data_IF_530317542181
#
_entry.id   IF_530317542181
#
_cell.length_a   1.000
_cell.length_b   1.000
_cell.length_c   1.000
_cell.angle_alpha   90.00
_cell.angle_beta   90.00
_cell.angle_gamma   90.00
#
_symmetry.space_group_name_H-M   'P 1'
#
loop_
_entity.id
_entity.type
_entity.pdbx_description
1 polymer ?
#
# COMPACT_ATOMS: atom_id res chain seq x y z
N UNK A 1 -11.01 -20.30 15.72
CA UNK A 1 -9.39 -20.48 15.41
C UNK A 1 -8.87 -21.23 14.37
N UNK A 2 -8.75 -19.81 12.85
CA UNK A 2 -8.44 -20.33 11.63
C UNK A 2 -7.07 -21.08 11.68
N UNK A 3 -7.56 -22.14 10.59
CA UNK A 3 -6.25 -23.15 10.58
C UNK A 3 -5.24 -22.54 9.57
N UNK A 4 -4.23 -23.12 10.25
CA UNK A 4 -2.78 -23.34 9.05
C UNK A 4 -2.95 -23.18 7.53
N UNK A 5 -3.34 -22.87 6.43
CA UNK A 5 -3.65 -23.08 5.16
C UNK A 5 -2.37 -23.34 4.29
N UNK A 6 -1.88 -24.51 4.13
CA UNK A 6 -1.07 -25.21 3.08
C UNK A 6 -1.57 -25.57 2.10
N UNK A 7 -0.55 -25.64 0.59
CA UNK A 7 -0.73 -25.97 -0.35
C UNK A 7 0.19 -26.34 -1.14
N UNK A 8 0.17 -27.52 -1.80
CA UNK A 8 0.96 -28.02 -2.66
C UNK A 8 1.28 -27.68 -4.26
N UNK A 9 2.72 -27.08 -3.52
CA UNK A 9 3.16 -26.50 -4.78
C UNK A 9 4.30 -27.19 -5.91
N UNK A 10 4.42 -26.76 -6.67
CA UNK A 10 4.96 -27.16 -8.16
C UNK A 10 6.32 -27.81 -8.01
N UNK A 11 6.93 -27.67 -6.95
CA UNK A 11 8.34 -28.00 -6.46
C UNK A 11 8.00 -29.49 -5.63
N UNK A 12 6.45 -30.35 -5.70
CA UNK A 12 6.64 -30.77 -4.98
C UNK A 12 6.07 -31.15 -3.13
N UNK A 13 6.36 -29.52 -2.61
CA UNK A 13 6.50 -29.45 -1.39
C UNK A 13 4.87 -29.02 -0.84
N UNK A 14 4.57 -29.24 0.32
CA UNK A 14 3.00 -28.96 1.24
C UNK A 14 3.41 -27.77 1.92
N UNK A 15 3.78 -26.20 0.91
CA UNK A 15 3.86 -25.35 1.87
C UNK A 15 2.47 -24.44 2.61
N UNK A 16 3.03 -24.01 3.83
CA UNK A 16 2.51 -22.62 4.35
C UNK A 16 2.30 -21.59 3.13
N UNK A 17 0.99 -21.20 2.93
CA UNK A 17 0.90 -19.95 1.85
C UNK A 17 0.80 -18.63 2.67
N UNK A 18 1.02 -17.70 2.51
CA UNK A 18 0.75 -16.16 2.47
C UNK A 18 0.21 -15.31 1.04
N UNK A 19 -1.40 -15.28 1.08
CA UNK A 19 -1.81 -14.43 0.00
C UNK A 19 -2.09 -12.75 0.18
N UNK A 20 -1.45 -12.41 -0.50
CA UNK A 20 -1.96 -10.70 -1.07
C UNK A 20 -2.81 -11.08 -2.45
N UNK A 21 -3.67 -9.69 -1.92
CA UNK A 21 -4.50 -9.95 -2.63
C UNK A 21 -4.78 -7.96 -3.35
N UNK A 22 -4.63 -7.87 -4.39
CA UNK A 22 -4.74 -6.37 -5.17
C UNK A 22 -5.85 -5.78 -4.69
N UNK A 23 -6.00 -5.63 -3.84
CA UNK A 23 -7.36 -4.46 -2.96
C UNK A 23 -7.35 -2.72 -3.31
N UNK A 24 -8.10 -1.98 -4.01
CA UNK A 24 -8.19 -0.76 -4.66
C UNK A 24 -8.15 -0.09 -3.23
N UNK A 25 -7.21 0.81 -3.18
CA UNK A 25 -6.86 1.76 -2.06
C UNK A 25 -6.38 1.05 -0.86
N UNK A 26 -6.27 -0.21 -0.48
CA UNK A 26 -5.50 -0.85 0.64
C UNK A 26 -4.51 -1.52 0.13
N UNK A 27 -3.94 -2.16 -0.62
CA UNK A 27 -2.95 -2.42 -0.85
C UNK A 27 -2.22 -2.35 -2.56
N UNK A 28 -2.79 -1.17 -3.28
CA UNK A 28 -2.35 -1.69 -4.69
C UNK A 28 -0.76 -1.05 -5.12
N UNK A 29 -0.14 -0.22 -4.12
CA UNK A 29 1.04 0.46 -4.04
C UNK A 29 2.00 -0.85 -3.31
N UNK A 30 1.30 -1.91 -2.12
CA UNK A 30 1.81 -2.62 -1.46
C UNK A 30 2.18 -3.55 -2.71
N UNK A 31 1.29 -3.99 -3.44
CA UNK A 31 1.16 -4.85 -4.48
C UNK A 31 2.30 -4.48 -5.59
N UNK A 32 1.81 -3.68 -5.79
CA UNK A 32 2.91 -2.92 -6.91
C UNK A 32 4.56 -3.36 -6.18
N UNK A 33 4.56 -2.85 -5.55
CA UNK A 33 5.98 -3.28 -4.50
C UNK A 33 6.30 -4.51 -4.69
N UNK A 34 5.42 -5.41 -4.11
CA UNK A 34 6.22 -6.65 -4.51
C UNK A 34 6.23 -7.36 -6.05
N UNK A 35 5.45 -6.87 -6.55
CA UNK A 35 5.51 -7.39 -8.12
C UNK A 35 6.98 -6.87 -8.85
N UNK A 36 7.46 -5.55 -7.63
CA UNK A 36 9.06 -5.18 -8.34
C UNK A 36 9.87 -5.50 -7.34
N UNK A 37 9.50 -5.88 -6.59
CA UNK A 37 10.38 -6.72 -5.81
C UNK A 37 10.68 -8.22 -6.06
N UNK A 38 9.37 -9.11 -6.77
CA UNK A 38 9.87 -10.25 -7.00
C UNK A 38 10.43 -10.34 -8.77
N UNK A 39 10.41 -9.36 -9.28
CA UNK A 39 10.79 -8.73 -10.92
C UNK A 39 12.34 -9.00 -10.50
N UNK A 40 12.56 -8.03 -9.68
CA UNK A 40 14.33 -7.82 -9.08
C UNK A 40 14.93 -9.10 -8.22
N UNK A 41 14.27 -10.00 -7.76
CA UNK A 41 14.57 -11.23 -6.91
C UNK A 41 14.49 -12.23 -7.98
N UNK A 42 14.20 -12.65 -8.96
CA UNK A 42 13.93 -13.22 -10.16
C UNK A 42 15.05 -12.95 -11.20
N UNK A 43 15.61 -11.93 -10.84
CA UNK A 43 17.02 -11.65 -11.77
C UNK A 43 18.15 -11.96 -11.22
N UNK A 44 18.17 -11.86 -9.71
CA UNK A 44 18.86 -12.04 -9.02
C UNK A 44 19.27 -13.69 -8.90
N UNK A 45 18.47 -14.35 -9.32
CA UNK A 45 18.17 -15.91 -9.07
C UNK A 45 19.04 -16.56 -10.39
N UNK A 46 18.61 -15.70 -11.32
CA UNK A 46 19.16 -15.88 -12.85
C UNK A 46 20.72 -15.94 -12.44
N UNK A 47 20.61 -14.32 -12.43
CA UNK A 47 22.78 -13.66 -12.50
C UNK A 47 23.56 -14.31 -11.65
N UNK A 48 22.82 -14.91 -10.21
CA UNK A 48 24.06 -15.79 -9.26
C UNK A 48 25.03 -16.45 -10.47
N UNK A 49 25.77 -16.11 -10.23
CA UNK A 49 27.54 -16.30 -10.88
C UNK A 49 28.02 -18.02 -10.64
N UNK A 50 27.58 -18.56 -9.59
CA UNK A 50 27.53 -20.08 -9.43
C UNK A 50 27.01 -21.23 -9.54
N UNK A 51 26.18 -20.67 -10.60
CA UNK A 51 25.25 -21.80 -11.39
C UNK A 51 23.96 -21.53 -10.83
N UNK A 52 22.85 -22.10 -11.68
CA UNK A 52 21.50 -21.77 -11.08
C UNK A 52 20.84 -22.81 -10.54
N UNK A 53 20.66 -21.62 -9.05
CA UNK A 53 20.12 -22.41 -7.53
C UNK A 53 18.78 -22.75 -8.10
N UNK A 54 17.94 -23.33 -7.82
CA UNK A 54 16.26 -23.61 -7.96
C UNK A 54 15.91 -22.06 -8.12
N UNK A 55 15.39 -21.72 -8.95
CA UNK A 55 14.88 -20.48 -9.15
C UNK A 55 13.19 -21.24 -8.74
N UNK A 56 12.74 -20.12 -8.04
CA UNK A 56 11.66 -19.88 -6.55
C UNK A 56 10.98 -19.15 -7.25
N UNK A 57 10.75 -18.12 -7.79
CA UNK A 57 10.05 -17.15 -8.53
C UNK A 57 8.76 -17.51 -9.42
N UNK A 58 8.04 -17.33 -9.62
CA UNK A 58 7.29 -16.93 -11.00
C UNK A 58 6.22 -15.89 -11.12
N UNK A 59 6.35 -14.87 -11.82
CA UNK A 59 5.84 -13.84 -12.00
C UNK A 59 4.41 -14.01 -12.73
N UNK A 60 4.33 -14.88 -13.21
CA UNK A 60 2.94 -15.14 -14.11
C UNK A 60 1.96 -15.60 -12.94
N UNK A 61 2.33 -16.59 -12.05
CA UNK A 61 1.36 -16.64 -10.94
C UNK A 61 1.63 -15.89 -9.82
N UNK A 62 2.71 -14.70 -9.47
CA UNK A 62 3.10 -14.14 -8.52
C UNK A 62 3.70 -14.73 -7.16
N UNK A 63 4.46 -16.37 -7.05
CA UNK A 63 4.59 -16.65 -6.35
C UNK A 63 5.92 -16.50 -6.10
N UNK A 64 6.51 -16.76 -4.78
CA UNK A 64 7.80 -16.83 -4.62
C UNK A 64 7.67 -17.31 -3.23
N UNK A 65 9.12 -18.71 -2.90
CA UNK A 65 9.33 -19.19 -1.64
C UNK A 65 10.44 -19.12 -0.91
N UNK A 66 10.43 -18.42 -0.15
CA UNK A 66 11.55 -18.23 1.16
C UNK A 66 11.13 -19.20 2.15
N UNK A 67 12.58 -18.69 2.74
CA UNK A 67 12.70 -19.45 4.18
C UNK A 67 12.87 -18.30 5.18
N UNK A 68 11.58 -19.23 6.44
CA UNK A 68 11.81 -18.68 7.35
C UNK A 68 12.38 -18.15 8.21
N UNK A 69 13.17 -17.05 8.73
CA UNK A 69 14.17 -16.56 9.67
C UNK A 69 14.35 -16.61 10.88
N UNK A 70 13.07 -17.02 11.21
CA UNK A 70 12.86 -16.97 12.72
C UNK A 70 11.94 -15.64 13.31
N UNK A 71 11.04 -16.24 14.60
CA UNK A 71 10.25 -15.43 14.78
C UNK A 71 11.12 -13.75 15.33
N UNK A 72 10.26 -13.19 15.03
CA UNK A 72 10.31 -11.62 14.92
C UNK A 72 10.78 -10.85 15.95
N UNK A 73 10.27 -10.94 17.24
CA UNK A 73 10.82 -10.41 18.77
C UNK A 73 12.18 -10.24 19.17
N UNK A 74 12.81 -9.53 18.86
CA UNK A 74 14.71 -9.99 19.49
C UNK A 74 15.33 -10.46 18.50
N UNK A 75 14.82 -10.96 17.34
CA UNK A 75 15.81 -11.44 16.50
C UNK A 75 17.01 -10.78 15.78
N UNK A 76 18.22 -10.35 16.45
CA UNK A 76 19.07 -9.97 15.85
C UNK A 76 19.46 -9.69 14.22
N UNK A 77 19.25 -11.32 13.77
CA UNK A 77 19.70 -11.82 12.42
C UNK A 77 18.91 -10.65 11.51
N UNK A 78 17.20 -10.75 12.01
CA UNK A 78 15.91 -9.98 11.25
C UNK A 78 16.35 -8.36 11.48
N UNK A 79 16.83 -7.75 12.46
CA UNK A 79 17.13 -6.71 12.05
C UNK A 79 18.69 -6.14 11.53
N UNK A 80 19.49 -7.28 11.27
CA UNK A 80 20.62 -6.78 10.63
C UNK A 80 20.37 -6.97 8.88
N UNK A 81 19.41 -7.83 8.77
CA UNK A 81 18.64 -7.88 7.35
C UNK A 81 18.14 -6.61 6.98
N UNK A 82 17.27 -6.18 8.05
CA UNK A 82 16.69 -4.74 7.70
C UNK A 82 17.33 -3.25 7.41
N UNK A 83 18.91 -3.13 8.23
CA UNK A 83 19.98 -2.32 8.46
C UNK A 83 20.55 -2.41 7.34
N UNK A 84 20.71 -3.57 6.67
CA UNK A 84 21.52 -3.99 5.05
C UNK A 84 20.90 -3.37 3.91
N UNK A 85 19.21 -3.59 4.10
CA UNK A 85 19.18 -2.60 3.10
C UNK A 85 18.69 -0.82 3.21
N UNK A 86 19.07 -0.34 3.95
CA UNK A 86 19.47 1.03 4.23
C UNK A 86 18.47 2.04 4.37
N UNK A 87 16.61 1.47 4.90
CA UNK A 87 15.90 1.60 4.42
C UNK A 87 15.49 3.16 5.88
N UNK A 88 16.54 3.21 6.94
CA UNK A 88 16.15 4.44 7.66
C UNK A 88 16.52 6.03 6.50
N UNK A 89 15.01 6.74 6.58
CA UNK A 89 15.54 7.79 6.39
C UNK A 89 15.25 7.74 4.35
N UNK A 90 15.07 6.14 3.57
CA UNK A 90 14.93 6.23 2.32
C UNK A 90 14.06 7.12 1.32
N UNK A 91 12.07 6.78 2.12
CA UNK A 91 11.45 7.47 1.53
C UNK A 91 11.31 8.99 1.84
N UNK A 92 11.80 9.25 2.77
CA UNK A 92 12.07 10.82 3.32
C UNK A 92 12.93 11.52 2.05
N UNK A 93 14.07 11.14 1.71
CA UNK A 93 14.89 11.09 0.69
C UNK A 93 14.78 11.52 -1.09
N UNK A 94 13.82 10.16 -1.16
CA UNK A 94 12.91 10.00 -2.46
C UNK A 94 11.89 10.86 -2.52
N UNK A 95 11.38 11.30 -1.64
CA UNK A 95 9.84 11.99 -1.33
C UNK A 95 9.67 12.98 -0.83
N UNK A 96 10.68 14.26 -0.85
CA UNK A 96 10.83 15.15 0.34
C UNK A 96 8.95 15.79 0.52
N UNK A 97 8.59 15.67 1.27
CA UNK A 97 7.30 16.19 2.35
C UNK A 97 5.76 15.06 1.66
N UNK A 98 5.99 13.51 1.57
CA UNK A 98 5.80 12.89 1.55
C UNK A 98 5.36 12.73 2.83
N UNK A 99 3.96 12.48 3.43
CA UNK A 99 3.68 12.06 4.89
C UNK A 99 3.01 10.67 4.61
N UNK A 100 3.71 9.63 6.13
CA UNK A 100 3.02 8.66 6.10
C UNK A 100 3.58 7.30 4.61
N UNK A 101 4.73 7.87 3.94
CA UNK A 101 5.59 6.92 3.23
C UNK A 101 6.57 5.86 4.39
N UNK A 102 6.72 4.62 4.01
CA UNK A 102 7.52 3.66 4.66
C UNK A 102 8.10 2.75 3.55
N UNK A 103 9.53 2.53 3.82
CA UNK A 103 10.47 1.65 2.94
C UNK A 103 9.92 0.16 3.27
N UNK A 104 8.89 -0.44 1.96
CA UNK A 104 8.81 -2.00 1.88
C UNK A 104 10.19 -2.49 1.43
N UNK A 105 10.34 -3.78 1.85
CA UNK A 105 11.65 -4.57 1.26
C UNK A 105 11.10 -5.33 0.93
N UNK A 106 11.72 -6.12 -0.18
CA UNK A 106 11.24 -7.62 -0.87
C UNK A 106 12.54 -7.94 -1.48
N UNK A 107 12.78 -9.26 -1.20
CA UNK A 107 12.67 -9.97 0.13
C UNK A 107 12.39 -9.66 1.50
N UNK A 108 10.86 -10.12 2.33
CA UNK A 108 11.09 -9.40 3.47
C UNK A 108 11.99 -9.59 4.34
N UNK A 109 12.64 -8.58 5.47
CA UNK A 109 13.82 -9.29 6.61
C UNK A 109 13.54 -10.14 7.56
N UNK A 110 11.77 -10.81 7.64
CA UNK A 110 11.57 -11.93 8.66
C UNK A 110 11.98 -13.13 7.53
N UNK A 111 12.22 -13.25 6.46
CA UNK A 111 13.15 -14.40 5.58
C UNK A 111 14.11 -14.13 5.39
N UNK A 112 15.35 -15.58 5.17
CA UNK A 112 16.41 -15.46 5.28
C UNK A 112 17.12 -14.82 3.68
N UNK A 113 16.63 -14.86 2.77
CA UNK A 113 16.46 -13.94 1.32
C UNK A 113 16.76 -12.76 1.63
N UNK A 114 16.13 -12.40 2.22
CA UNK A 114 15.87 -10.61 2.22
C UNK A 114 17.17 -10.15 3.40
N UNK A 115 17.75 -8.61 3.26
CA UNK A 115 18.73 -8.18 3.69
C UNK A 115 19.50 -7.39 2.41
N UNK A 116 20.59 -7.46 2.37
CA UNK A 116 21.75 -6.71 1.63
C UNK A 116 21.09 -6.42 0.14
N UNK A 117 20.48 -7.23 -0.78
CA UNK A 117 19.97 -7.57 -1.93
C UNK A 117 18.47 -7.17 -2.28
N UNK A 118 17.67 -7.26 -0.84
CA UNK A 118 16.34 -6.62 -1.20
C UNK A 118 15.95 -5.18 -2.04
N UNK A 119 15.23 -5.35 -3.03
CA UNK A 119 14.03 -4.52 -3.48
C UNK A 119 13.65 -3.39 -2.60
N UNK A 120 14.10 -2.40 -2.66
CA UNK A 120 13.31 -0.96 -1.59
C UNK A 120 12.46 -0.52 -2.37
N UNK A 121 11.40 0.00 -2.16
CA UNK A 121 10.55 0.56 -2.25
C UNK A 121 9.56 1.60 -1.24
N UNK A 122 9.34 2.77 -1.62
CA UNK A 122 7.99 3.75 -1.23
C UNK A 122 6.90 3.09 -0.98
N UNK A 123 6.21 2.41 -0.05
CA UNK A 123 4.66 2.02 0.41
C UNK A 123 4.13 3.28 1.17
N UNK A 124 2.71 3.47 0.77
CA UNK A 124 1.76 3.93 2.36
C UNK A 124 1.69 3.45 3.84
N UNK A 125 2.18 3.60 4.77
CA UNK A 125 2.29 3.27 6.27
C UNK A 125 1.20 2.64 5.67
N UNK A 126 0.08 2.55 5.88
CA UNK A 126 -1.31 2.06 5.86
C UNK A 126 -1.22 0.59 5.01
N UNK A 127 -0.73 0.67 3.86
CA UNK A 127 -0.47 -0.77 3.35
C UNK A 127 0.77 -1.50 3.51
N UNK A 128 1.65 -0.75 3.75
CA UNK A 128 3.31 -1.57 4.46
C UNK A 128 2.78 -1.88 6.03
N UNK A 129 3.23 -1.45 7.12
CA UNK A 129 2.77 -1.79 8.22
C UNK A 129 1.85 -2.36 8.59
N UNK A 130 0.52 -1.25 8.66
CA UNK A 130 -0.68 -1.19 8.42
C UNK A 130 -1.36 -2.62 7.96
N UNK A 131 -0.67 -3.59 6.76
CA UNK A 131 -1.51 -4.74 6.10
C UNK A 131 -0.69 -5.72 5.92
N UNK A 132 0.89 -5.67 5.24
CA UNK A 132 1.47 -6.71 5.22
C UNK A 132 2.00 -7.15 6.26
N UNK A 133 2.35 -6.02 6.97
CA UNK A 133 2.76 -7.20 8.82
C UNK A 133 1.93 -7.38 9.47
N UNK A 134 0.53 -7.30 10.01
CA UNK A 134 -0.39 -8.54 10.13
C UNK A 134 -0.43 -9.24 9.17
N UNK A 135 -0.39 -9.31 8.18
CA UNK A 135 -0.79 -10.52 7.52
C UNK A 135 0.61 -11.42 7.54
N UNK A 136 1.69 -11.20 7.58
CA UNK A 136 2.94 -12.09 7.42
C UNK A 136 2.92 -12.48 8.84
N UNK A 137 2.60 -11.23 10.00
CA UNK A 137 2.47 -11.83 11.65
C UNK A 137 1.78 -13.33 12.00
N UNK A 138 0.02 -13.32 11.43
CA UNK A 138 -0.41 -13.57 11.32
C UNK A 138 -0.18 -15.31 10.42
N UNK A 139 0.34 -15.43 9.68
CA UNK A 139 0.98 -16.50 8.75
C UNK A 139 2.21 -17.66 9.76
N UNK A 140 3.00 -16.69 10.43
CA UNK A 140 3.72 -17.19 11.61
C UNK A 140 3.24 -17.33 12.93
N UNK A 141 2.34 -16.61 13.26
CA UNK A 141 1.42 -17.06 14.65
C UNK A 141 0.06 -18.33 14.07
N UNK A 142 -0.40 -18.40 13.06
CA UNK A 142 -1.40 -19.35 12.81
C UNK A 142 -0.68 -21.05 12.25
N UNK A 143 0.34 -20.62 11.55
CA UNK A 143 1.25 -21.79 11.36
C UNK A 143 2.54 -22.26 12.21
N UNK A 144 2.67 -22.03 12.90
CA UNK A 144 3.90 -22.08 14.22
C UNK A 144 5.03 -22.22 13.37
N UNK A 145 5.20 -21.27 12.81
CA UNK A 145 6.65 -21.77 11.83
C UNK A 145 7.91 -21.21 12.50
N UNK A 146 8.93 -22.14 11.92
CA UNK A 146 9.88 -22.28 12.77
C UNK A 146 10.99 -22.27 11.65
N UNK A 147 12.18 -21.64 11.86
CA UNK A 147 13.55 -20.89 11.78
C UNK A 147 13.79 -22.03 10.49
N UNK A 148 14.08 -21.89 9.45
CA UNK A 148 13.94 -22.85 8.10
C UNK A 148 13.41 -23.57 7.77
N UNK A 149 12.11 -23.06 7.90
CA UNK A 149 10.63 -23.59 7.24
C UNK A 149 10.66 -22.61 6.21
N UNK A 150 9.86 -23.17 4.54
CA UNK A 150 9.37 -22.66 3.64
C UNK A 150 8.00 -22.29 3.77
N UNK A 151 7.87 -20.48 2.73
CA UNK A 151 6.79 -20.41 2.75
C UNK A 151 6.47 -20.12 1.63
N UNK A 152 5.96 -20.32 0.99
CA UNK A 152 5.18 -19.76 0.04
C UNK A 152 4.16 -18.23 -0.15
N UNK A 153 4.78 -17.16 -0.97
CA UNK A 153 4.22 -16.04 -0.99
C UNK A 153 3.46 -16.12 -2.22
N UNK A 154 2.26 -15.62 -2.11
CA UNK A 154 1.71 -15.23 -3.45
C UNK A 154 1.09 -14.06 -3.53
N UNK A 155 0.69 -13.46 -5.02
CA UNK A 155 0.31 -12.12 -4.88
C UNK A 155 -0.98 -12.79 -6.20
N UNK A 156 -2.02 -12.52 -5.83
CA UNK A 156 -3.23 -13.35 -6.59
C UNK A 156 -3.76 -12.48 -7.55
N UNK A 157 -3.39 -13.05 -9.05
CA UNK A 157 -3.95 -12.49 -10.09
C UNK A 157 -2.61 -12.58 -10.68
N UNK A 158 -1.25 -12.69 -10.17
CA UNK A 158 -0.02 -12.34 -10.53
C UNK A 158 0.79 -11.09 -10.91
N UNK A 159 1.59 -10.80 -11.30
CA UNK A 159 2.50 -9.65 -11.82
C UNK A 159 2.26 -9.26 -13.13
N UNK A 160 2.01 -10.16 -14.29
CA UNK A 160 1.53 -9.42 -15.27
C UNK A 160 0.51 -8.35 -15.75
N UNK A 161 0.25 -7.98 -14.97
CA UNK A 161 -0.76 -6.70 -15.11
C UNK A 161 0.17 -5.09 -14.46
N UNK A 162 1.62 -5.29 -14.33
CA UNK A 162 2.28 -4.53 -13.97
C UNK A 162 3.82 -4.85 -15.13
N UNK A 163 3.86 -3.64 -16.23
CA UNK A 163 5.00 -3.25 -17.07
C UNK A 163 6.41 -3.12 -16.51
N UNK A 164 7.12 -4.42 -16.08
CA UNK A 164 8.54 -3.65 -15.09
C UNK A 164 9.42 -3.54 -16.91
N UNK A 165 9.54 -2.46 -16.41
CA UNK A 165 11.12 -1.67 -17.97
C UNK A 165 12.03 -2.85 -17.34
N UNK A 166 12.58 -3.29 -18.50
CA UNK A 166 13.91 -4.41 -18.63
C UNK A 166 14.83 -3.16 -18.31
N UNK A 167 15.74 -2.99 -17.06
CA UNK A 167 16.57 -2.11 -16.63
C UNK A 167 17.52 -2.83 -17.77
N UNK A 168 18.25 -2.06 -18.75
CA UNK A 168 18.69 -2.62 -20.28
C UNK A 168 20.28 -1.61 -19.68
N UNK A 169 20.42 -1.06 -18.76
CA UNK A 169 21.41 0.16 -18.71
C UNK A 169 22.46 0.05 -17.28
N UNK A 170 21.88 -1.05 -16.25
CA UNK A 170 23.16 -1.65 -15.44
C UNK A 170 23.99 -2.51 -16.20
N UNK A 171 24.84 -2.07 -16.16
CA UNK A 171 26.19 -3.03 -16.28
C UNK A 171 26.66 -3.86 -15.11
N UNK A 172 27.01 -5.31 -15.10
CA UNK A 172 27.13 -5.52 -14.00
C UNK A 172 27.93 -5.17 -12.56
N UNK A 173 28.55 -4.26 -12.70
CA UNK A 173 29.43 -3.57 -11.79
C UNK A 173 28.59 -2.23 -11.02
N UNK A 174 27.40 -2.07 -11.12
CA UNK A 174 27.03 -0.97 -10.45
C UNK A 174 25.83 -1.25 -9.24
N UNK A 175 26.00 -2.64 -9.06
CA UNK A 175 25.36 -3.01 -7.91
C UNK A 175 25.59 -3.25 -6.74
N UNK A 176 26.80 -1.35 -6.83
CA UNK A 176 27.28 -0.68 -5.66
C UNK A 176 26.10 -0.19 -5.14
N UNK A 177 25.72 -0.21 -3.71
CA UNK A 177 25.05 0.97 -3.05
C UNK A 177 25.17 2.50 -3.76
N UNK A 178 24.69 3.40 -3.80
CA UNK A 178 24.23 4.84 -3.76
C UNK A 178 25.41 5.32 -5.41
N UNK A 179 24.51 5.82 -6.38
CA UNK A 179 24.90 6.73 -6.72
C UNK A 179 23.72 7.76 -7.07
N UNK A 180 23.73 8.98 -6.49
CA UNK A 180 22.52 9.81 -6.82
C UNK A 180 22.95 10.31 -7.90
N UNK A 181 22.05 10.79 -9.00
CA UNK A 181 21.91 11.25 -10.10
C UNK A 181 21.68 10.30 -10.81
N UNK A 182 20.97 8.91 -10.50
CA UNK A 182 19.99 8.38 -11.64
C UNK A 182 18.46 8.93 -11.84
N UNK A 183 17.98 9.71 -13.01
CA UNK A 183 16.47 10.09 -12.58
C UNK A 183 15.40 8.64 -12.81
N UNK A 184 15.19 8.21 -11.78
CA UNK A 184 14.66 6.75 -11.47
C UNK A 184 13.65 6.94 -11.70
N UNK A 185 12.98 6.64 -13.01
CA UNK A 185 11.01 5.91 -13.24
C UNK A 185 11.06 6.11 -11.79
N UNK A 186 10.89 6.97 -10.97
CA UNK A 186 9.97 6.46 -9.56
C UNK A 186 8.89 5.58 -9.61
N UNK A 187 8.99 4.46 -9.46
CA UNK A 187 7.10 3.82 -9.67
C UNK A 187 6.71 4.97 -9.47
N UNK A 188 5.96 5.84 -9.82
CA UNK A 188 4.63 6.57 -9.80
C UNK A 188 3.83 5.61 -9.24
N UNK A 189 2.87 6.67 -8.75
CA UNK A 189 1.28 5.96 -8.54
C UNK A 189 1.12 4.87 -9.61
N UNK A 190 0.65 3.25 -9.14
CA UNK A 190 0.28 2.33 -10.07
C UNK A 190 -0.66 3.57 -11.31
N UNK A 191 -0.29 3.48 -12.65
CA UNK A 191 -1.06 4.19 -13.82
C UNK A 191 -2.32 3.56 -14.04
N UNK A 192 -3.52 4.37 -13.36
CA UNK A 192 -4.94 4.45 -13.98
C UNK A 192 -5.20 3.27 -14.33
N UNK A 193 -6.59 2.37 -14.06
CA UNK A 193 -7.58 1.82 -14.16
C UNK A 193 -8.38 2.59 -14.83
N UNK A 194 -8.67 2.37 -16.42
CA UNK A 194 -10.05 3.26 -17.27
C UNK A 194 -10.49 3.94 -16.50
N UNK A 195 -10.62 5.60 -16.74
CA UNK A 195 -11.25 7.04 -16.43
C UNK A 195 -12.60 6.73 -16.59
N UNK A 196 -13.54 6.34 -15.72
CA UNK A 196 -15.14 6.46 -16.45
C UNK A 196 -15.31 8.39 -16.64
N UNK A 197 -14.94 8.37 -18.21
CA UNK A 197 -15.13 9.66 -18.21
C UNK A 197 -16.40 10.22 -18.77
N UNK A 198 -17.16 10.73 -18.01
CA UNK A 198 -18.79 11.38 -17.75
C UNK A 198 -19.03 11.83 -16.45
N UNK A 199 -19.64 12.84 -16.30
CA UNK A 199 -20.82 13.70 -15.42
C UNK A 199 -21.46 12.53 -13.93
N UNK A 200 -21.54 11.54 -14.78
CA UNK A 200 -22.17 10.65 -13.77
C UNK A 200 -21.26 9.20 -13.68
N UNK A 201 -21.12 8.95 -12.39
CA UNK A 201 -20.02 7.56 -12.15
C UNK A 201 -21.10 6.90 -10.96
N UNK A 202 -20.47 5.62 -11.22
CA UNK A 202 -21.04 4.69 -10.36
C UNK A 202 -21.01 2.65 -10.38
N UNK A 203 -21.01 2.20 -10.08
CA UNK A 203 -20.72 1.17 -9.30
C UNK A 203 -21.56 0.06 -8.55
N UNK A 204 -21.14 -1.00 -8.66
CA UNK A 204 -21.38 -1.96 -7.18
C UNK A 204 -20.89 -3.15 -6.86
N UNK A 205 -20.18 -3.92 -5.82
CA UNK A 205 -19.93 -5.07 -5.63
C UNK A 205 -20.38 -6.03 -4.23
N UNK A 206 -20.57 -7.22 -4.19
CA UNK A 206 -21.02 -7.58 -2.88
C UNK A 206 -20.09 -8.75 -2.65
N UNK A 207 -18.55 -8.90 -3.22
CA UNK A 207 -17.61 -9.83 -2.76
C UNK A 207 -17.47 -8.88 -1.39
N UNK A 208 -17.52 -9.80 -0.40
CA UNK A 208 -17.29 -9.67 1.15
C UNK A 208 -15.32 -9.99 1.10
N UNK A 209 -14.67 -9.80 1.21
CA UNK A 209 -12.86 -9.58 1.07
C UNK A 209 -12.72 -9.82 2.85
N UNK A 210 -11.95 -11.07 3.75
CA UNK A 210 -11.63 -11.31 4.58
C UNK A 210 -10.16 -11.52 4.50
N UNK A 211 -9.35 -10.87 4.05
CA UNK A 211 -7.74 -10.63 4.09
C UNK A 211 -6.86 -11.40 5.28
N UNK A 212 -7.05 -11.33 6.16
CA UNK A 212 -6.79 -11.98 7.05
C UNK A 212 -6.76 -13.15 7.50
N UNK A 213 -8.36 -13.44 6.70
CA UNK A 213 -8.92 -14.68 7.08
C UNK A 213 -9.05 -15.55 8.41
N UNK A 214 -9.56 -14.36 9.51
CA UNK A 214 -9.80 -14.10 10.68
C UNK A 214 -10.94 -13.34 11.70
N UNK A 215 -11.66 -12.68 10.52
CA UNK A 215 -12.66 -11.83 10.83
C UNK A 215 -12.29 -10.39 11.47
N UNK A 216 -10.74 -10.21 11.50
CA UNK A 216 -10.54 -8.94 12.42
C UNK A 216 -10.41 -7.93 10.85
N UNK A 217 -10.36 -7.45 9.63
CA UNK A 217 -10.66 -6.95 9.03
C UNK A 217 -11.56 -7.49 8.25
N UNK A 218 -12.73 -7.28 7.75
CA UNK A 218 -13.66 -7.87 6.98
C UNK A 218 -14.41 -6.14 6.07
N UNK A 219 -15.05 -6.13 5.30
CA UNK A 219 -15.11 -5.50 4.20
C UNK A 219 -15.64 -5.61 2.53
N UNK A 220 -16.59 -5.05 2.21
CA UNK A 220 -16.83 -4.72 0.76
C UNK A 220 -16.20 -3.69 -0.07
N UNK A 221 -15.56 -3.49 -0.68
CA UNK A 221 -14.83 -2.67 -2.03
C UNK A 221 -15.83 -2.60 -2.97
N UNK A 222 -15.73 -1.26 -3.70
CA UNK A 222 -16.15 -0.91 -4.82
C UNK A 222 -15.14 0.13 -5.06
N UNK A 223 -14.15 -0.26 -6.77
CA UNK A 223 -13.39 0.86 -7.16
C UNK A 223 -14.50 2.05 -7.37
N UNK A 224 -13.58 3.02 -7.26
CA UNK A 224 -14.17 4.53 -8.00
C UNK A 224 -13.76 5.06 -9.46
N UNK A 225 -12.71 4.24 -9.62
CA UNK A 225 -11.74 4.50 -10.68
C UNK A 225 -10.73 5.62 -10.33
N UNK A 226 -10.32 6.72 -10.95
CA UNK A 226 -9.99 7.44 -11.31
C UNK A 226 -10.64 8.97 -10.97
N UNK A 227 -10.13 9.27 -9.53
CA UNK A 227 -10.75 10.48 -9.53
C UNK A 227 -9.91 12.31 -9.68
N UNK A 228 -10.25 12.69 -10.84
CA UNK A 228 -10.00 14.04 -11.40
C UNK A 228 -10.10 15.15 -10.15
N UNK A 229 -9.13 16.29 -9.91
CA UNK A 229 -9.62 17.12 -9.33
C UNK A 229 -11.25 17.87 -9.37
N UNK A 230 -11.76 17.86 -8.73
CA UNK A 230 -13.16 18.31 -8.50
C UNK A 230 -13.80 18.02 -6.90
N UNK A 231 -15.10 18.80 -6.95
CA UNK A 231 -16.01 18.36 -6.27
C UNK A 231 -16.93 16.86 -6.26
N UNK A 232 -16.54 15.90 -5.48
CA UNK A 232 -18.08 15.27 -5.36
C UNK A 232 -19.01 14.60 -4.61
N UNK A 233 -19.90 14.49 -5.46
CA UNK A 233 -21.34 14.13 -4.93
C UNK A 233 -21.61 12.93 -5.14
N UNK A 234 -21.59 11.71 -3.78
CA UNK A 234 -22.02 10.81 -4.28
C UNK A 234 -23.04 10.05 -3.32
N UNK A 235 -24.22 9.68 -3.76
CA UNK A 235 -24.89 8.70 -3.00
C UNK A 235 -23.87 6.86 -2.99
N UNK A 236 -24.13 6.09 -1.67
CA UNK A 236 -23.52 4.94 -1.41
C UNK A 236 -24.99 4.71 -0.65
N UNK A 237 -25.24 3.18 -1.35
CA UNK A 237 -26.52 2.45 -0.80
C UNK A 237 -25.47 1.06 0.25
N UNK A 238 -26.20 0.22 1.19
CA UNK A 238 -25.63 -0.31 1.71
C UNK A 238 -27.17 -1.55 1.99
N UNK A 239 -27.53 -2.29 1.26
CA UNK A 239 -28.19 -3.26 1.11
C UNK A 239 -27.84 -4.72 1.56
N UNK A 240 -28.07 -4.97 3.10
CA UNK A 240 -27.68 -5.64 3.66
C UNK A 240 -27.57 -5.92 5.26
N UNK A 241 -26.77 -6.29 6.04
CA UNK A 241 -26.88 -6.47 7.72
C UNK A 241 -26.33 -4.75 7.81
N UNK A 242 -25.97 -4.41 9.00
CA UNK A 242 -24.72 -3.56 9.50
C UNK A 242 -23.21 -3.00 8.78
N UNK A 243 -23.21 -2.27 8.15
CA UNK A 243 -22.29 -1.96 8.25
C UNK A 243 -21.63 -1.10 9.16
N UNK A 244 -20.23 -1.42 9.71
CA UNK A 244 -20.02 -0.51 11.14
C UNK A 244 -19.14 1.15 10.69
N UNK A 245 -18.77 1.11 9.27
CA UNK A 245 -18.31 2.13 8.49
C UNK A 245 -17.81 2.16 7.37
N UNK A 246 -17.94 2.97 6.47
CA UNK A 246 -18.15 3.75 4.53
C UNK A 246 -16.75 4.49 4.57
N UNK A 247 -16.16 4.44 3.92
CA UNK A 247 -14.89 5.00 3.58
C UNK A 247 -14.69 5.28 2.18
N UNK A 248 -14.41 6.48 1.07
CA UNK A 248 -13.78 6.50 0.22
C UNK A 248 -11.88 6.96 0.33
N UNK A 249 -11.40 5.71 -0.21
CA UNK A 249 -9.80 6.00 0.10
C UNK A 249 -9.32 6.36 -1.40
N UNK A 250 -8.40 7.11 -1.28
CA UNK A 250 -7.30 6.62 -2.44
C UNK A 250 -6.43 5.46 -2.35
N UNK A 251 -5.51 5.76 -3.44
CA UNK A 251 -4.66 4.58 -3.30
C UNK A 251 -3.35 4.45 -2.77
N UNK A 252 -3.29 5.58 -1.67
CA UNK A 252 -2.11 5.88 -0.79
C UNK A 252 -3.32 4.90 0.47
N UNK A 253 -5.09 4.94 0.64
CA UNK A 253 -5.33 4.27 2.29
C UNK A 253 -5.74 5.85 2.20
N UNK A 254 -5.67 7.24 2.10
CA UNK A 254 -6.13 8.46 2.91
C UNK A 254 -7.51 8.39 2.38
N UNK A 255 -8.26 9.02 3.37
CA UNK A 255 -10.21 9.48 2.87
C UNK A 255 -10.41 10.90 2.85
N UNK A 256 -11.04 10.26 1.89
CA UNK A 256 -11.57 11.84 1.44
C UNK A 256 -12.80 12.02 2.22
N UNK A 257 -13.56 10.66 2.27
CA UNK A 257 -14.91 10.87 3.00
C UNK A 257 -14.77 9.54 3.91
N UNK A 258 -15.77 9.62 5.09
CA UNK A 258 -15.73 8.70 6.04
C UNK A 258 -17.35 8.56 6.42
N UNK A 259 -17.97 7.91 7.05
CA UNK A 259 -19.27 7.51 7.09
C UNK A 259 -19.53 6.34 8.70
N UNK A 260 -19.54 6.81 10.07
CA UNK A 260 -19.79 5.89 11.07
C UNK A 260 -21.17 5.41 11.19
N UNK A 261 -21.31 3.97 10.96
CA UNK A 261 -23.00 3.27 11.18
C UNK A 261 -23.67 3.98 10.39
N UNK A 262 -23.70 3.93 8.67
CA UNK A 262 -23.92 4.51 7.90
C UNK A 262 -25.66 3.82 7.81
N UNK A 263 -26.52 4.48 7.49
CA UNK A 263 -27.80 4.23 6.94
C UNK A 263 -28.22 2.90 6.00
N UNK A 264 -29.11 2.32 5.39
CA UNK A 264 -29.35 1.97 3.90
C UNK A 264 -28.64 2.47 2.84
N UNK A 265 -28.46 4.01 2.92
CA UNK A 265 -28.22 4.89 2.07
C UNK A 265 -27.50 5.98 2.67
N UNK A 266 -26.41 6.83 2.09
CA UNK A 266 -25.91 8.13 2.70
C UNK A 266 -25.49 8.95 1.17
N UNK A 267 -25.00 9.81 1.83
CA UNK A 267 -24.52 10.71 0.74
C UNK A 267 -23.51 11.38 1.22
N UNK A 268 -21.82 11.15 0.32
CA UNK A 268 -20.78 11.41 0.80
C UNK A 268 -20.42 12.63 -0.17
N UNK A 269 -19.71 13.33 0.58
CA UNK A 269 -19.49 14.73 -0.17
C UNK A 269 -18.26 14.83 -0.09
N UNK A 270 -17.02 15.49 -1.02
CA UNK A 270 -15.61 15.15 -0.95
C UNK A 270 -15.07 16.21 -1.99
N UNK A 271 -13.80 16.63 -1.97
CA UNK A 271 -13.17 17.45 -2.85
C UNK A 271 -11.54 17.05 -3.04
N UNK A 272 -10.97 16.56 -4.06
CA UNK A 272 -10.00 16.27 -4.83
C UNK A 272 -9.24 17.45 -5.35
N UNK A 273 -8.35 17.32 -4.31
CA UNK A 273 -7.36 18.65 -4.89
C UNK A 273 -5.95 18.28 -5.29
N UNK A 274 -5.84 17.21 -5.80
CA UNK A 274 -4.27 16.93 -5.82
C UNK A 274 -3.47 17.12 -6.84
N UNK A 275 -3.90 17.76 -7.41
CA UNK A 275 -3.52 18.04 -9.33
C UNK A 275 -3.01 17.19 -9.92
N UNK A 276 -3.76 15.58 -9.94
CA UNK A 276 -3.24 14.21 -10.71
C UNK A 276 -4.41 13.53 -10.19
N UNK A 277 -4.51 12.67 -11.52
CA UNK A 277 -5.60 11.63 -11.37
C UNK A 277 -5.35 10.74 -10.35
N UNK A 278 -6.25 10.07 -9.61
CA UNK A 278 -5.78 9.62 -8.56
C UNK A 278 -7.05 8.35 -8.24
N UNK A 279 -6.36 6.73 -8.31
CA UNK A 279 -7.43 5.61 -8.01
C UNK A 279 -7.76 5.76 -6.31
N UNK A 280 -8.90 5.91 -6.84
CA UNK A 280 -9.97 5.71 -5.42
C UNK A 280 -11.03 4.67 -5.22
N UNK A 281 -11.17 3.88 -3.70
CA UNK A 281 -12.62 3.04 -3.76
C UNK A 281 -13.39 2.97 -2.54
N UNK A 282 -14.92 3.07 -2.74
CA UNK A 282 -15.64 3.10 -1.31
C UNK A 282 -15.49 1.50 -0.85
N UNK A 283 -15.06 1.28 0.30
CA UNK A 283 -15.06 0.19 1.28
C UNK A 283 -15.60 0.81 2.38
N UNK A 284 -16.49 -0.77 2.48
CA UNK A 284 -17.74 -0.66 3.70
C UNK A 284 -17.18 -1.79 4.64
N UNK A 285 -16.73 -1.54 5.27
CA UNK A 285 -16.55 -2.33 6.86
C UNK A 285 -17.50 -2.78 7.60
N UNK A 286 -17.61 -3.95 7.02
CA UNK A 286 -18.92 -5.10 7.16
C UNK A 286 -18.61 -6.41 7.97
N UNK A 287 -18.77 -7.40 8.91
CA UNK A 287 -18.51 -8.60 9.10
C UNK A 287 -19.42 -9.76 8.85
N UNK A 288 -20.37 -8.72 7.45
CA UNK A 288 -21.10 -10.05 6.96
C UNK A 288 -21.61 -9.64 5.07
N UNK A 289 -21.66 -10.08 4.25
CA UNK A 289 -22.31 -9.85 3.36
C UNK A 289 -23.05 -8.51 3.28
N UNK A 290 -22.85 -7.73 2.05
CA UNK A 290 -23.71 -6.03 2.18
C UNK A 290 -23.13 -5.99 0.63
N UNK A 291 -24.41 -6.11 -0.32
CA UNK A 291 -24.48 -5.63 -1.62
C UNK A 291 -24.55 -4.13 -1.35
N UNK A 292 -23.08 -3.43 -1.95
CA UNK A 292 -22.54 -2.10 -1.56
C UNK A 292 -22.80 -1.60 -3.39
N UNK A 293 -23.42 -0.70 -3.48
CA UNK A 293 -23.21 0.43 -4.49
C UNK A 293 -23.09 1.81 -4.49
N UNK A 294 -22.99 2.48 -5.03
CA UNK A 294 -22.84 4.20 -5.47
C UNK A 294 -23.09 4.53 -6.90
N UNK A 295 -23.79 5.52 -6.58
CA UNK A 295 -23.97 6.85 -8.11
C UNK A 295 -23.68 8.13 -7.94
N UNK A 296 -23.24 8.70 -8.45
CA UNK A 296 -22.70 10.09 -7.83
C UNK A 296 -22.30 11.36 -9.29
N UNK A 297 -22.05 12.32 -8.83
CA UNK A 297 -22.14 13.46 -9.67
C UNK A 297 -20.36 14.01 -9.55
N UNK A 298 -19.75 14.51 -10.51
CA UNK A 298 -18.27 15.80 -10.17
C UNK A 298 -18.59 16.74 -11.13
N UNK A 299 -18.57 17.67 -10.31
CA UNK A 299 -17.99 18.82 -10.81
C UNK A 299 -16.78 19.89 -10.56
N UNK A 300 -16.13 20.14 -11.42
CA UNK A 300 -15.05 20.47 -11.95
C UNK A 300 -14.66 21.50 -10.79
N UNK A 301 -13.87 21.32 -10.05
CA UNK A 301 -12.65 23.05 -9.47
C UNK A 301 -12.91 23.33 -10.13
N UNK A 302 -13.78 25.04 -9.94
CA UNK A 302 -13.99 26.15 -11.02
C UNK A 302 -12.36 26.50 -11.41
N UNK A 303 -12.05 26.78 -12.11
CA UNK A 303 -10.33 26.90 -12.69
C UNK A 303 -10.14 28.40 -12.37
N UNK A 304 -10.96 28.72 -11.57
CA UNK A 304 -11.29 30.81 -11.54
C UNK A 304 -10.77 31.24 -9.49
N UNK A 305 -10.62 30.29 -8.90
CA UNK A 305 -10.39 30.82 -7.77
C UNK A 305 -8.99 30.23 -7.25
N UNK A 306 -7.90 31.03 -7.57
CA UNK A 306 -6.57 30.83 -6.46
C UNK A 306 -7.03 32.08 -5.71
N UNK A 307 -7.46 31.12 -4.58
CA UNK A 307 -7.65 32.47 -3.22
C UNK A 307 -5.87 32.24 -2.97
N UNK A 308 -5.26 33.18 -3.05
CA UNK A 308 -3.73 33.29 -2.51
C UNK A 308 -4.25 34.18 -1.36
N UNK A 309 -4.07 33.34 -0.53
CA UNK A 309 -4.25 33.47 1.40
C UNK A 309 -2.96 33.95 1.28
N UNK A 310 -3.28 35.86 1.45
CA UNK A 310 -2.37 36.41 1.66
C UNK A 310 -1.98 36.97 3.65
N UNK A 311 -1.54 35.59 4.25
CA UNK A 311 -1.00 35.55 4.90
C UNK A 311 -0.14 36.86 5.40
N UNK A 312 -0.76 38.33 5.69
CA UNK A 312 -0.11 39.41 6.25
C UNK A 312 0.31 38.74 7.28
N UNK A 313 1.47 39.29 8.24
CA UNK A 313 1.90 39.31 9.22
C UNK A 313 1.52 40.10 10.19
N UNK A 314 0.54 39.75 11.26
CA UNK A 314 0.20 40.79 12.24
C UNK A 314 1.09 41.08 13.00
N UNK A 315 2.16 42.16 12.72
CA UNK A 315 3.22 43.03 13.49
C UNK A 315 2.58 43.38 14.87
N UNK A 316 2.44 42.74 15.96
CA UNK A 316 1.98 42.87 17.16
C UNK A 316 3.34 44.19 17.86
N UNK A 317 2.71 45.08 18.15
CA UNK A 317 3.55 46.48 18.50
C UNK A 317 3.20 46.21 20.07
N UNK A 318 4.07 45.59 20.65
CA UNK A 318 3.97 45.69 22.33
C UNK A 318 4.33 46.76 22.75
N UNK A 319 3.42 47.86 22.92
CA UNK A 319 4.24 49.26 23.69
C UNK A 319 4.07 48.58 25.51
N UNK A 320 5.81 48.56 25.53
CA UNK A 320 5.94 48.98 27.25
C UNK A 320 5.75 50.28 27.69
N UNK A 321 4.72 50.64 28.87
CA UNK A 321 4.54 51.25 29.53
C UNK A 321 5.39 50.84 30.49
N UNK A 322 6.43 52.19 30.97
CA UNK A 322 7.09 52.31 31.66
C UNK A 322 6.52 53.19 33.31
N UNK A 323 6.02 51.80 34.22
CA UNK A 323 5.43 52.63 35.60
C UNK A 323 6.41 53.64 36.20
N UNK A 324 6.02 54.62 36.41
CA UNK A 324 7.25 55.26 37.16
C UNK A 324 6.34 55.55 38.66
N UNK A 325 7.19 54.80 39.71
CA UNK A 325 6.54 54.95 40.93
C UNK A 325 7.36 56.23 41.45
N UNK A 326 6.55 57.21 41.90
CA UNK A 326 7.23 58.43 43.09
C UNK A 326 6.76 58.20 43.66
N UNK A 327 7.34 58.59 44.86
CA UNK A 327 7.67 58.77 46.20
C UNK A 327 6.62 59.85 46.69
N UNK A 328 6.58 59.86 47.37
CA UNK A 328 6.34 60.76 48.57
C UNK A 328 5.42 59.93 50.28
#
# INVERSE_FOLDING_TARGET
MTECVRVCHSSGQNLPVVEFHNIPGQTDQLFRSMCEGMNGWLRRQQSSSGGPGPIHTDLDLGEDIFTFGGKTANNPEKQKRRDQVNCPGYCKRMFPGSVGLECDEYPPAMFLEGGSLATRVCVPRKQNSGFQGPLLGNLVKKCDLKKGEKVLVRLKGGCKQFSFTPRRDLHDEDFILDSDEGTHELSGPVQARDVTEGPNFGDSSSELLDPYQDGSLTYVAVPLGELADGHYDMEAKFLGKTVVRAEVLNLYGDSYAAIDNPASSERLIFDVTDNLTISASLVAYTKEKVDLSFSGTISKANEGQVIRSAILPTVVFVTCVALFLGLV
#
